data_IF_959211311489
#
_entry.id   IF_959211311489
#
_cell.length_a   1.000
_cell.length_b   1.000
_cell.length_c   1.000
_cell.angle_alpha   90.00
_cell.angle_beta   90.00
_cell.angle_gamma   90.00
#
_symmetry.space_group_name_H-M   'P 1'
#
loop_
_entity.id
_entity.type
_entity.pdbx_description
1 polymer ?
#
# COMPACT_ATOMS: atom_id res chain seq x y z
N UNK A 1 -3.07 -17.99 24.00
CA UNK A 1 -3.71 -17.06 22.97
C UNK A 1 -4.66 -17.52 22.08
N UNK A 2 -5.74 -17.48 21.91
CA UNK A 2 -6.65 -18.53 20.88
C UNK A 2 -6.60 -17.82 19.57
N UNK A 3 -5.79 -18.74 19.02
CA UNK A 3 -5.65 -18.80 17.22
C UNK A 3 -6.78 -18.33 16.42
N UNK A 4 -8.10 -19.18 17.08
CA UNK A 4 -9.14 -18.70 16.39
C UNK A 4 -9.83 -17.37 16.26
N UNK A 5 -9.36 -16.75 17.54
CA UNK A 5 -9.68 -15.27 18.01
C UNK A 5 -8.34 -13.99 17.16
N UNK A 6 -7.61 -14.46 16.72
CA UNK A 6 -6.40 -13.65 16.23
C UNK A 6 -6.70 -13.54 14.97
N UNK A 7 -7.14 -14.71 14.23
CA UNK A 7 -7.98 -15.16 12.69
C UNK A 7 -8.78 -14.22 12.47
N UNK A 8 -9.81 -14.33 13.41
CA UNK A 8 -10.98 -13.48 13.12
C UNK A 8 -10.71 -11.81 13.16
N UNK A 9 -9.82 -11.10 13.97
CA UNK A 9 -9.43 -10.08 14.41
C UNK A 9 -8.67 -9.64 13.01
N UNK A 10 -7.78 -10.38 12.26
CA UNK A 10 -7.10 -10.00 11.39
C UNK A 10 -7.75 -9.87 10.38
N UNK A 11 -8.43 -11.00 9.92
CA UNK A 11 -9.83 -11.19 8.65
C UNK A 11 -10.22 -9.79 9.18
N UNK A 12 -10.93 -9.46 10.38
CA UNK A 12 -12.03 -7.67 10.61
C UNK A 12 -10.96 -6.72 10.02
N UNK A 13 -9.49 -7.13 10.58
CA UNK A 13 -8.71 -5.70 9.86
C UNK A 13 -8.51 -5.40 8.52
N UNK A 14 -8.37 -6.55 7.88
CA UNK A 14 -7.99 -6.78 6.71
C UNK A 14 -9.04 -6.10 5.74
N UNK A 15 -10.71 -6.72 6.22
CA UNK A 15 -11.61 -6.07 5.30
C UNK A 15 -11.78 -4.57 5.52
N UNK A 16 -12.02 -4.47 6.86
CA UNK A 16 -12.07 -2.83 7.08
C UNK A 16 -11.24 -1.86 6.93
N UNK A 17 -9.98 -2.22 6.48
CA UNK A 17 -8.64 -1.46 6.32
C UNK A 17 -9.11 -0.69 4.37
N UNK A 18 -8.97 0.97 5.16
CA UNK A 18 -9.71 1.74 4.30
C UNK A 18 -8.83 1.68 2.60
N UNK A 19 -7.85 1.21 2.83
CA UNK A 19 -6.66 1.42 1.57
C UNK A 19 -7.28 0.02 0.30
N UNK A 20 -7.00 -0.17 -0.66
CA UNK A 20 -7.61 -1.36 -1.33
C UNK A 20 -5.79 -2.39 -1.42
N UNK A 21 -6.65 -3.48 -0.74
CA UNK A 21 -4.93 -4.61 -0.41
C UNK A 21 -5.54 -5.94 -1.59
N UNK A 22 -4.79 -5.97 -2.43
CA UNK A 22 -4.81 -7.39 -3.61
C UNK A 22 -3.37 -8.21 -2.81
N UNK A 23 -3.89 -9.52 -2.27
CA UNK A 23 -2.70 -10.37 -2.32
C UNK A 23 -2.77 -11.57 -3.75
N UNK A 24 -1.65 -11.78 -3.75
CA UNK A 24 -1.03 -12.96 -4.95
C UNK A 24 0.22 -14.10 -4.64
N UNK A 25 0.16 -14.77 -5.44
CA UNK A 25 0.74 -16.02 -5.36
C UNK A 25 2.18 -15.63 -6.33
N UNK A 26 3.07 -16.55 -5.81
CA UNK A 26 4.03 -16.46 -6.64
C UNK A 26 4.06 -16.43 -8.65
N UNK A 27 2.92 -16.47 -8.98
CA UNK A 27 2.53 -17.27 -10.44
C UNK A 27 1.37 -15.89 -10.87
N UNK A 28 1.19 -14.70 -10.22
CA UNK A 28 0.57 -13.97 -10.37
C UNK A 28 -0.86 -14.08 -10.22
N UNK A 29 -1.50 -15.37 -9.32
CA UNK A 29 -2.85 -15.28 -9.55
C UNK A 29 -3.40 -14.35 -8.10
N UNK A 30 -4.51 -13.88 -7.96
CA UNK A 30 -4.89 -13.14 -6.64
C UNK A 30 -5.42 -13.75 -5.66
N UNK A 31 -5.44 -14.26 -4.48
CA UNK A 31 -5.54 -15.59 -3.57
C UNK A 31 -6.23 -14.40 -2.36
N UNK A 32 -6.40 -13.39 -2.44
CA UNK A 32 -7.08 -12.51 -1.68
C UNK A 32 -7.58 -11.24 -1.84
N UNK A 33 -8.82 -10.25 -1.61
CA UNK A 33 -8.68 -8.65 -2.12
C UNK A 33 -9.80 -8.41 -0.71
N UNK A 34 -9.45 -7.60 -0.36
CA UNK A 34 -10.01 -6.99 0.69
C UNK A 34 -11.13 -6.03 0.16
N UNK A 35 -12.32 -5.33 1.16
CA UNK A 35 -13.15 -4.91 0.63
C UNK A 35 -13.11 -3.64 -0.31
N UNK A 36 -12.17 -2.79 0.53
CA UNK A 36 -11.61 -1.58 -0.44
C UNK A 36 -11.30 -2.07 -1.52
N UNK A 37 -10.35 -2.50 -1.70
CA UNK A 37 -9.91 -3.28 -3.61
C UNK A 37 -11.45 -3.58 -3.75
N UNK A 38 -12.14 -4.64 -3.39
CA UNK A 38 -13.42 -5.00 -4.21
C UNK A 38 -13.93 -3.49 -4.81
N UNK A 39 -14.40 -2.37 -3.66
CA UNK A 39 -14.77 -1.58 -3.87
C UNK A 39 -14.42 -0.49 -5.11
N UNK A 40 -12.80 -0.54 -4.79
CA UNK A 40 -12.08 0.25 -5.92
C UNK A 40 -12.14 -0.05 -7.06
N UNK A 41 -11.90 -1.69 -7.37
CA UNK A 41 -11.68 -2.26 -8.72
C UNK A 41 -13.24 -2.48 -9.30
N UNK A 42 -14.65 -2.07 -8.79
CA UNK A 42 -15.72 -2.44 -9.00
C UNK A 42 -15.84 -3.96 -9.05
N UNK A 43 -15.28 -4.89 -8.08
CA UNK A 43 -15.69 -5.90 -8.48
C UNK A 43 -15.66 -7.03 -7.65
N UNK A 44 -16.68 -8.07 -7.45
CA UNK A 44 -17.05 -8.88 -6.30
C UNK A 44 -15.43 -9.51 -6.10
N UNK A 45 -14.82 -10.37 -4.23
CA UNK A 45 -13.83 -10.86 -4.48
C UNK A 45 -13.58 -12.18 -5.11
N UNK A 46 -15.34 -12.80 -5.59
CA UNK A 46 -14.95 -13.90 -6.00
C UNK A 46 -14.57 -13.65 -7.73
N UNK A 47 -14.66 -12.50 -8.52
CA UNK A 47 -14.60 -12.22 -9.49
C UNK A 47 -12.22 -11.40 -9.98
N UNK A 48 -12.18 -11.99 -8.43
CA UNK A 48 -10.58 -11.35 -8.42
C UNK A 48 -9.71 -12.42 -7.81
N UNK A 49 -10.19 -12.88 -7.06
CA UNK A 49 -9.71 -14.16 -6.05
C UNK A 49 -9.47 -15.53 -7.55
N UNK A 50 -8.27 -16.02 -7.96
CA UNK A 50 -7.82 -17.11 -8.59
C UNK A 50 -7.92 -16.44 -10.15
N UNK A 51 -7.99 -15.20 -10.27
CA UNK A 51 -7.73 -14.43 -11.62
C UNK A 51 -6.04 -13.97 -11.29
N UNK A 52 -6.02 -14.08 -12.61
CA UNK A 52 -4.38 -13.77 -12.79
C UNK A 52 -4.13 -12.10 -12.82
N UNK A 53 -3.49 -11.13 -12.54
CA UNK A 53 -3.47 -9.64 -12.11
C UNK A 53 -3.21 -9.49 -13.72
N UNK A 54 -2.98 -9.84 -14.52
CA UNK A 54 -2.92 -9.23 -16.24
C UNK A 54 -4.19 -9.12 -16.50
N UNK A 55 -5.32 -9.96 -16.39
CA UNK A 55 -6.51 -10.09 -16.48
C UNK A 55 -7.36 -8.79 -15.68
N UNK A 56 -6.63 -8.03 -15.75
CA UNK A 56 -7.40 -6.70 -14.66
C UNK A 56 -7.11 -5.41 -15.69
N UNK A 57 -6.04 -5.31 -16.27
CA UNK A 57 -5.26 -4.30 -16.66
C UNK A 57 -6.38 -4.03 -17.97
N UNK A 58 -5.90 -3.03 -18.57
CA UNK A 58 -6.22 -2.51 -19.97
C UNK A 58 -5.56 -3.55 -20.96
N UNK A 59 -6.40 -3.47 -22.01
CA UNK A 59 -6.08 -4.26 -23.64
C UNK A 59 -4.80 -4.12 -23.63
N UNK A 60 -3.92 -4.71 -24.13
CA UNK A 60 -2.39 -4.31 -24.44
C UNK A 60 -1.38 -3.98 -23.53
N UNK A 61 -1.60 -4.13 -22.22
CA UNK A 61 -1.25 -3.39 -21.33
C UNK A 61 -0.19 -4.93 -20.60
N UNK A 62 -0.89 -6.06 -20.42
CA UNK A 62 -0.45 -7.40 -20.36
C UNK A 62 0.61 -7.12 -19.90
N UNK A 63 1.74 -7.33 -21.07
CA UNK A 63 3.28 -7.43 -20.98
C UNK A 63 3.78 -6.21 -20.35
N UNK A 64 3.20 -4.86 -20.15
CA UNK A 64 4.08 -4.50 -18.95
C UNK A 64 3.52 -4.51 -17.39
N UNK A 65 2.34 -5.01 -17.57
CA UNK A 65 2.46 -5.67 -15.88
C UNK A 65 3.34 -6.80 -15.48
N UNK A 66 3.22 -7.63 -16.92
CA UNK A 66 4.28 -8.90 -16.30
C UNK A 66 5.86 -8.55 -16.36
N UNK A 67 6.18 -7.91 -16.90
CA UNK A 67 7.69 -6.58 -16.54
C UNK A 67 7.93 -6.49 -15.09
N UNK A 68 6.39 -5.41 -14.61
CA UNK A 68 6.47 -4.52 -13.36
C UNK A 68 6.27 -5.94 -12.13
N UNK A 69 5.58 -6.95 -12.66
CA UNK A 69 5.57 -8.34 -11.66
C UNK A 69 6.76 -8.76 -11.13
N UNK A 70 7.75 -9.47 -12.40
CA UNK A 70 8.80 -10.24 -12.09
C UNK A 70 10.18 -9.14 -11.90
N UNK A 71 9.53 -7.90 -11.33
CA UNK A 71 10.97 -6.84 -10.96
C UNK A 71 10.13 -6.63 -9.63
N UNK A 72 9.02 -6.33 -9.30
CA UNK A 72 8.54 -6.60 -7.73
C UNK A 72 8.99 -7.89 -6.92
N UNK A 73 8.93 -9.25 -7.29
CA UNK A 73 9.74 -10.39 -7.16
C UNK A 73 11.23 -9.78 -7.08
N UNK A 74 12.27 -9.47 -7.57
CA UNK A 74 13.26 -9.09 -7.93
C UNK A 74 13.51 -8.51 -6.66
N UNK A 75 12.92 -7.06 -6.93
CA UNK A 75 13.46 -6.02 -5.99
C UNK A 75 12.71 -6.06 -4.66
N UNK A 76 12.14 -6.76 -4.50
CA UNK A 76 11.04 -7.24 -3.29
C UNK A 76 9.94 -5.85 -2.72
N UNK A 77 9.97 -4.62 -4.50
CA UNK A 77 9.06 -3.77 -4.17
C UNK A 77 9.04 -3.08 -5.78
N UNK A 78 7.03 -2.77 -5.65
CA UNK A 78 7.13 -2.19 -7.00
C UNK A 78 6.19 -0.67 -7.03
N UNK A 79 6.34 0.19 -7.31
CA UNK A 79 5.34 1.08 -6.87
C UNK A 79 4.81 1.52 -8.88
N UNK A 80 3.42 2.19 -8.84
CA UNK A 80 3.43 2.85 -10.65
C UNK A 80 1.94 2.67 -10.21
N UNK A 81 1.75 3.40 -11.77
CA UNK A 81 0.15 3.44 -12.04
C UNK A 81 -0.57 2.51 -13.05
N UNK A 82 -1.00 1.53 -13.24
CA UNK A 82 -1.46 1.12 -13.90
C UNK A 82 -3.16 1.21 -14.55
N UNK A 83 -2.83 1.38 -15.89
CA UNK A 83 -4.97 1.19 -17.02
C UNK A 83 -5.55 -0.13 -16.38
N UNK A 84 -6.49 0.09 -15.00
CA UNK A 84 -7.17 -1.15 -15.09
C UNK A 84 -8.71 -0.96 -15.99
N UNK A 85 -8.86 -2.31 -16.25
CA UNK A 85 -10.31 -2.76 -17.32
C UNK A 85 -11.41 -2.59 -15.89
N UNK A 86 -12.32 -1.24 -15.98
CA UNK A 86 -13.25 -1.61 -15.36
C UNK A 86 -14.56 -2.59 -16.16
N UNK A 87 -15.73 -2.83 -15.38
CA UNK A 87 -16.45 -3.94 -15.71
C UNK A 87 -17.42 -2.99 -17.18
N UNK A 88 -17.83 -1.42 -16.77
CA UNK A 88 -17.89 -1.12 -17.64
C UNK A 88 -17.49 -0.46 -19.04
N UNK A 89 -16.47 -1.19 -19.21
CA UNK A 89 -15.41 -1.33 -20.72
C UNK A 89 -14.65 0.27 -19.97
N UNK A 90 -14.66 1.08 -19.57
CA UNK A 90 -13.34 2.24 -19.59
C UNK A 90 -12.36 1.79 -18.72
N UNK A 91 -11.58 2.58 -18.93
CA UNK A 91 -10.40 2.02 -18.38
C UNK A 91 -9.82 3.43 -17.10
N UNK A 92 -9.17 2.93 -16.43
CA UNK A 92 -8.83 3.68 -15.13
C UNK A 92 -7.35 3.96 -14.53
N UNK A 93 -6.92 4.83 -14.30
CA UNK A 93 -5.60 4.77 -13.43
C UNK A 93 -5.58 4.73 -12.25
N UNK A 94 -5.36 3.21 -11.77
CA UNK A 94 -5.08 2.93 -10.67
C UNK A 94 -3.46 2.91 -9.82
N UNK A 95 -3.03 3.90 -8.60
CA UNK A 95 -1.33 3.69 -8.53
C UNK A 95 -1.78 2.77 -7.37
N UNK A 96 -0.39 2.14 -7.33
CA UNK A 96 -0.22 0.56 -6.77
C UNK A 96 1.38 0.78 -6.08
N UNK A 97 1.25 0.16 -5.17
CA UNK A 97 2.47 -0.13 -4.06
C UNK A 97 2.51 -1.33 -3.88
N UNK A 98 3.28 -2.31 -4.30
CA UNK A 98 4.03 -3.44 -4.71
C UNK A 98 4.73 -4.22 -3.37
N UNK A 99 4.64 -5.09 -2.30
CA UNK A 99 5.68 -5.52 -1.71
C UNK A 99 5.91 -7.17 -1.85
N UNK A 100 6.87 -7.95 -2.60
CA UNK A 100 6.57 -9.50 -2.56
C UNK A 100 7.48 -9.59 -1.49
N UNK A 101 6.62 -10.81 -1.43
CA UNK A 101 7.20 -11.80 -0.26
C UNK A 101 7.00 -11.08 1.25
N UNK A 102 6.24 -10.58 1.47
CA UNK A 102 5.47 -10.63 2.94
C UNK A 102 5.45 -11.75 4.12
N UNK A 103 4.76 -12.49 3.01
CA UNK A 103 4.95 -13.82 4.01
C UNK A 103 5.40 -14.93 2.26
N UNK A 104 6.31 -16.14 2.62
CA UNK A 104 6.63 -17.26 1.93
C UNK A 104 5.29 -17.39 0.80
N UNK A 105 6.05 -16.93 -0.46
CA UNK A 105 5.13 -17.16 -1.79
C UNK A 105 3.62 -16.46 -1.82
N UNK A 106 3.80 -14.97 -0.86
CA UNK A 106 2.81 -14.30 -0.89
C UNK A 106 3.45 -12.71 -0.99
N UNK A 107 2.92 -12.09 -1.92
CA UNK A 107 2.57 -10.62 -2.54
C UNK A 107 1.38 -9.89 -2.00
N UNK A 108 1.46 -8.53 -1.69
CA UNK A 108 0.27 -7.54 -1.45
C UNK A 108 0.91 -6.59 -2.23
N UNK A 109 -0.47 -5.91 -2.87
CA UNK A 109 -0.12 -4.31 -3.30
C UNK A 109 -1.37 -3.64 -2.53
N UNK A 110 -1.26 -2.35 -2.23
CA UNK A 110 -1.63 -1.03 -1.55
C UNK A 110 -2.43 -0.48 -2.77
N UNK A 111 -3.81 -0.52 -3.09
CA UNK A 111 -4.43 0.19 -4.35
C UNK A 111 -5.08 1.67 -3.65
N UNK A 112 -5.01 2.61 -4.59
CA UNK A 112 -5.53 4.17 -4.74
C UNK A 112 -6.13 4.63 -5.66
N UNK A 113 -7.12 5.19 -5.81
CA UNK A 113 -7.32 5.71 -7.13
C UNK A 113 -6.12 7.15 -7.75
N UNK A 114 -5.43 6.77 -8.53
CA UNK A 114 -4.94 7.65 -9.15
C UNK A 114 -5.35 9.24 -9.20
N UNK A 115 -4.64 10.27 -8.46
CA UNK A 115 -5.29 11.65 -8.76
C UNK A 115 -4.79 11.89 -9.95
N UNK A 116 -5.50 12.93 -10.91
CA UNK A 116 -4.99 13.43 -11.88
C UNK A 116 -3.72 14.23 -11.92
N UNK A 117 -3.14 15.09 -10.57
CA UNK A 117 -2.00 15.22 -10.32
C UNK A 117 -0.87 14.31 -10.48
N UNK A 118 -1.18 13.09 -9.81
CA UNK A 118 -0.34 11.35 -9.74
C UNK A 118 0.00 10.74 -11.45
N UNK A 119 -0.76 11.55 -12.26
CA UNK A 119 -0.87 10.40 -13.55
C UNK A 119 0.51 11.77 -14.06
N UNK A 120 0.23 13.15 -14.11
CA UNK A 120 2.02 13.80 -14.27
C UNK A 120 3.18 13.37 -14.04
N UNK A 121 2.99 13.12 -12.27
CA UNK A 121 3.73 12.22 -11.50
C UNK A 121 4.58 11.19 -11.80
N UNK A 122 4.84 10.66 -13.04
CA UNK A 122 5.57 9.53 -13.24
C UNK A 122 6.92 9.38 -12.30
N UNK A 123 6.81 8.25 -11.39
CA UNK A 123 7.79 7.75 -10.42
C UNK A 123 8.77 8.92 -10.42
N UNK A 124 8.74 9.97 -9.85
CA UNK A 124 9.32 11.17 -9.18
C UNK A 124 9.90 10.48 -7.66
N UNK A 125 10.87 9.73 -7.99
CA UNK A 125 11.51 9.33 -6.09
C UNK A 125 10.99 11.12 -5.53
N UNK A 126 9.94 11.08 -4.78
CA UNK A 126 9.70 12.07 -4.19
C UNK A 126 11.09 12.68 -3.05
N UNK A 127 12.30 12.53 -3.61
CA UNK A 127 13.07 12.91 -2.77
C UNK A 127 12.64 13.89 -1.40
N UNK A 128 12.45 13.48 -0.11
CA UNK A 128 12.15 13.82 1.08
C UNK A 128 13.38 14.99 1.44
N UNK A 129 13.59 16.28 0.93
CA UNK A 129 14.54 16.64 2.25
C UNK A 129 13.92 17.17 3.63
N UNK A 130 14.66 16.40 4.38
CA UNK A 130 14.68 16.37 6.07
C UNK A 130 15.87 17.50 6.47
N UNK A 131 15.38 18.44 6.93
CA UNK A 131 16.30 19.32 8.29
C UNK A 131 16.95 18.47 8.83
N UNK A 132 18.17 18.15 8.90
CA UNK A 132 19.04 17.60 9.76
C UNK A 132 18.97 17.72 11.68
N UNK A 133 18.75 19.15 11.77
CA UNK A 133 18.89 19.95 12.68
C UNK A 133 17.29 19.96 13.52
N UNK A 134 16.16 20.72 12.79
CA UNK A 134 15.22 20.20 13.48
C UNK A 134 14.04 19.49 13.09
N UNK A 135 14.38 18.44 12.07
CA UNK A 135 13.86 16.83 11.78
C UNK A 135 12.17 17.50 11.17
N UNK A 136 12.12 18.72 10.60
CA UNK A 136 11.45 19.29 9.69
C UNK A 136 11.23 18.37 8.52
N UNK A 137 10.45 18.40 7.55
CA UNK A 137 10.03 18.27 5.95
C UNK A 137 9.87 19.28 5.20
N UNK A 138 11.00 19.49 4.26
CA UNK A 138 10.38 20.85 3.16
C UNK A 138 9.40 19.97 2.33
N UNK A 139 8.52 20.47 2.65
CA UNK A 139 7.44 20.01 1.50
C UNK A 139 7.04 20.93 0.64
N UNK A 140 6.89 21.22 -0.60
CA UNK A 140 6.23 22.41 -1.65
C UNK A 140 7.04 23.91 -0.68
N UNK A 141 8.30 24.27 -0.15
CA UNK A 141 9.32 25.26 -0.46
C UNK A 141 8.44 25.88 1.58
N UNK A 142 7.47 24.32 2.05
CA UNK A 142 7.31 24.89 3.99
C UNK A 142 8.01 23.42 4.66
N UNK A 143 8.44 24.39 5.67
CA UNK A 143 9.15 23.40 6.46
C UNK A 143 7.91 22.86 7.58
N UNK A 144 7.74 21.77 7.52
CA UNK A 144 6.18 21.12 8.14
C UNK A 144 7.22 19.88 9.21
N UNK A 145 6.27 19.73 10.42
CA UNK A 145 6.57 18.36 10.79
C UNK A 145 6.38 17.05 10.50
N UNK A 146 6.96 15.96 10.66
CA UNK A 146 6.96 14.81 9.89
C UNK A 146 5.07 14.39 10.35
N UNK A 147 4.42 14.73 11.21
CA UNK A 147 3.22 14.47 11.64
C UNK A 147 1.96 15.85 10.31
N UNK A 148 2.28 17.15 10.56
CA UNK A 148 1.57 17.38 9.56
C UNK A 148 1.92 17.38 7.77
N UNK A 149 3.09 16.94 7.87
CA UNK A 149 3.86 16.41 6.31
C UNK A 149 2.51 15.24 5.83
N UNK A 150 2.67 14.00 6.77
CA UNK A 150 1.59 13.00 7.25
C UNK A 150 0.42 13.27 6.54
N UNK A 151 -0.21 14.36 7.22
CA UNK A 151 -1.64 14.79 7.04
C UNK A 151 -1.74 15.22 5.72
N UNK A 152 -0.82 16.48 5.15
CA UNK A 152 -1.06 17.11 4.19
C UNK A 152 -0.81 16.73 2.60
N UNK A 153 0.31 15.61 2.71
CA UNK A 153 1.00 15.00 1.77
C UNK A 153 -0.26 13.50 1.14
N UNK A 154 -0.38 12.65 2.12
CA UNK A 154 -1.01 11.50 2.52
C UNK A 154 -2.15 11.61 3.07
N UNK A 155 -3.11 12.17 3.70
CA UNK A 155 -4.03 12.21 4.43
C UNK A 155 -3.88 11.32 5.82
N UNK A 156 -2.59 10.97 6.44
CA UNK A 156 -2.55 10.44 7.17
C UNK A 156 -2.56 10.91 8.88
N UNK A 157 -3.21 10.54 9.19
CA UNK A 157 -3.53 10.96 10.80
C UNK A 157 -2.47 10.12 11.84
N UNK A 158 -1.31 10.84 12.39
CA UNK A 158 -0.51 10.32 13.52
C UNK A 158 -0.40 10.46 14.71
N UNK A 159 -1.07 9.29 15.38
CA UNK A 159 -1.19 9.25 16.74
C UNK A 159 -0.27 8.89 17.66
N UNK A 160 0.65 9.65 18.56
CA UNK A 160 1.48 9.23 19.18
C UNK A 160 1.57 8.01 20.58
N UNK A 161 2.46 7.35 20.02
CA UNK A 161 2.44 6.50 21.13
C UNK A 161 3.87 6.06 22.14
N UNK A 162 3.70 5.32 23.21
CA UNK A 162 4.90 5.38 23.97
C UNK A 162 5.64 3.94 23.41
N UNK A 163 6.78 3.38 22.61
CA UNK A 163 7.32 2.23 22.47
C UNK A 163 7.37 1.56 23.61
N UNK A 164 7.62 0.38 23.98
CA UNK A 164 8.03 -0.44 25.42
C UNK A 164 9.06 0.12 25.54
N UNK A 165 10.59 -0.18 24.84
CA UNK A 165 11.70 0.75 25.46
C UNK A 165 11.60 2.14 25.61
N UNK A 166 10.84 2.98 25.00
CA UNK A 166 10.92 4.44 25.70
C UNK A 166 10.24 3.94 26.60
N UNK A 167 9.22 3.62 26.91
CA UNK A 167 8.71 3.38 28.53
C UNK A 167 9.56 3.37 29.69
N UNK A 168 10.23 1.97 29.43
CA UNK A 168 11.44 1.86 30.42
C UNK A 168 12.00 2.54 30.38
N UNK A 169 12.44 3.03 29.59
CA UNK A 169 14.11 4.60 29.61
C UNK A 169 13.12 5.88 30.16
N UNK A 170 11.77 6.29 30.40
CA UNK A 170 10.98 7.19 31.34
C UNK A 170 11.26 6.49 32.94
N UNK A 171 11.20 5.50 33.25
CA UNK A 171 11.05 5.49 34.36
C UNK A 171 12.11 5.69 35.16
N UNK A 172 11.92 6.80 36.55
CA UNK A 172 13.44 6.76 37.35
C UNK A 172 14.08 5.91 37.65
N UNK A 173 14.80 5.96 37.47
CA UNK A 173 16.19 4.57 38.15
C UNK A 173 16.16 4.81 39.05
N UNK A 174 15.67 3.39 40.04
CA UNK A 174 16.20 3.29 41.68
C UNK A 174 17.48 3.77 42.33
N UNK A 175 17.07 5.19 43.34
CA UNK A 175 18.32 5.22 43.72
C UNK A 175 18.73 4.17 45.31
N UNK A 176 19.30 3.51 44.65
CA UNK A 176 20.96 2.62 45.69
C UNK A 176 21.44 3.66 46.14
#
# INVERSE_FOLDING_TARGET
MDTESDRSYLEFLFDHFPTGVLIADDRAYYVDANQAACALLNRRRDQLVGHHLSELVAPGRQAEVDVQWRACLRDGVQQGIVEIAWPDGSTRPVQFNARANFSPGLHCSFLTLASPDSAAAGAQEEVLTLCAWSKRVNYRGQWLTIEEYLLLAHGLFVTHGMSPGAFVSTLPKPKW
#
